data_IF_247926787263
#
_entry.id   IF_247926787263
#
_cell.length_a   1.000
_cell.length_b   1.000
_cell.length_c   1.000
_cell.angle_alpha   90.00
_cell.angle_beta   90.00
_cell.angle_gamma   90.00
#
_symmetry.space_group_name_H-M   'P 1'
#
loop_
_entity.id
_entity.type
_entity.pdbx_description
1 polymer ?
#
# COMPACT_ATOMS: atom_id res chain seq x y z
N UNK A 1 1.02 -28.77 -15.58
CA UNK A 1 1.25 -29.21 -13.76
C UNK A 1 2.65 -28.43 -13.51
N UNK A 2 3.99 -29.01 -13.73
CA UNK A 2 5.17 -28.55 -13.30
C UNK A 2 5.35 -27.49 -13.31
N UNK A 3 5.24 -26.13 -14.31
CA UNK A 3 5.10 -25.08 -14.30
C UNK A 3 4.77 -24.04 -14.34
N UNK A 4 3.25 -24.60 -13.47
CA UNK A 4 2.25 -23.63 -13.20
C UNK A 4 2.58 -24.08 -11.39
N UNK A 5 3.10 -24.63 -10.62
CA UNK A 5 3.41 -25.32 -9.73
C UNK A 5 5.08 -24.39 -8.91
N UNK A 6 5.67 -24.56 -10.22
CA UNK A 6 7.16 -23.54 -9.94
C UNK A 6 6.73 -22.37 -9.97
N UNK A 7 6.03 -21.94 -11.30
CA UNK A 7 5.74 -20.24 -10.94
C UNK A 7 5.03 -19.60 -10.03
N UNK A 8 4.17 -20.17 -9.42
CA UNK A 8 3.21 -20.23 -7.92
C UNK A 8 3.93 -20.06 -6.96
N UNK A 9 5.27 -21.60 -6.47
CA UNK A 9 6.05 -20.98 -5.57
C UNK A 9 7.13 -20.01 -5.75
N UNK A 10 7.75 -19.82 -6.79
CA UNK A 10 8.40 -18.33 -7.13
C UNK A 10 7.96 -17.42 -6.55
N UNK A 11 6.71 -17.39 -6.83
CA UNK A 11 6.20 -15.71 -6.17
C UNK A 11 5.74 -15.85 -4.52
N UNK A 12 5.90 -17.38 -4.21
CA UNK A 12 5.08 -17.35 -2.76
C UNK A 12 6.26 -17.22 -1.85
N UNK A 13 7.12 -17.91 -2.55
CA UNK A 13 8.89 -17.60 -1.68
C UNK A 13 9.35 -16.12 -1.90
N UNK A 14 9.31 -15.63 -2.75
CA UNK A 14 9.40 -13.82 -2.85
C UNK A 14 8.76 -13.23 -1.80
N UNK A 15 7.33 -13.45 -1.99
CA UNK A 15 6.45 -13.18 -1.11
C UNK A 15 6.71 -13.71 0.67
N UNK A 16 7.80 -14.54 0.98
CA UNK A 16 8.80 -14.62 1.70
C UNK A 16 9.40 -13.75 2.47
N UNK A 17 10.47 -14.28 1.64
CA UNK A 17 11.55 -13.14 1.47
C UNK A 17 11.33 -11.38 1.69
N UNK A 18 9.98 -11.01 1.22
CA UNK A 18 10.01 -9.55 1.00
C UNK A 18 9.22 -9.17 2.36
N UNK A 19 8.64 -10.40 2.68
CA UNK A 19 7.88 -9.91 4.09
C UNK A 19 9.06 -9.89 5.24
N UNK A 20 9.74 -11.00 5.31
CA UNK A 20 10.99 -11.17 6.79
C UNK A 20 11.92 -9.79 6.04
N UNK A 21 12.26 -9.14 4.70
CA UNK A 21 13.05 -7.94 4.51
C UNK A 21 11.74 -6.95 5.55
N UNK A 22 10.90 -6.74 5.20
CA UNK A 22 9.86 -5.83 5.89
C UNK A 22 10.19 -5.93 7.29
N UNK A 23 9.77 -7.19 8.13
CA UNK A 23 9.95 -7.32 9.26
C UNK A 23 11.70 -6.72 9.65
N UNK A 24 12.12 -7.26 9.12
CA UNK A 24 13.94 -6.79 9.44
C UNK A 24 13.87 -5.07 9.92
N UNK A 25 13.43 -4.70 8.79
CA UNK A 25 13.65 -3.15 8.65
C UNK A 25 12.10 -2.36 9.46
N UNK A 26 11.39 -2.77 9.62
CA UNK A 26 10.48 -2.63 10.41
C UNK A 26 10.76 -2.21 11.76
N UNK A 27 11.51 -3.42 12.00
CA UNK A 27 12.46 -3.49 13.70
C UNK A 27 13.30 -2.59 13.58
N UNK A 28 14.03 -2.61 12.41
CA UNK A 28 15.42 -1.47 12.46
C UNK A 28 14.98 0.50 12.93
N UNK A 29 13.64 0.44 12.23
CA UNK A 29 13.02 1.99 12.66
C UNK A 29 11.95 1.77 13.95
N UNK A 30 12.06 0.67 15.02
CA UNK A 30 11.49 0.97 16.10
C UNK A 30 9.85 0.41 15.71
N UNK A 31 9.63 -0.67 15.04
CA UNK A 31 8.43 -0.30 14.53
C UNK A 31 7.70 1.10 13.92
N UNK A 32 7.74 1.26 15.30
CA UNK A 32 6.66 2.77 14.11
C UNK A 32 7.05 3.47 12.95
N UNK A 33 8.03 4.03 12.61
CA UNK A 33 9.32 4.69 11.97
C UNK A 33 9.37 3.60 11.08
N UNK A 34 9.55 2.31 11.16
CA UNK A 34 9.90 1.63 10.49
C UNK A 34 9.01 0.81 9.30
N UNK A 35 7.76 0.85 9.45
CA UNK A 35 6.50 0.44 8.40
C UNK A 35 6.90 1.11 7.15
N UNK A 36 6.74 2.40 7.11
CA UNK A 36 6.50 3.03 6.01
C UNK A 36 7.71 2.62 5.41
N UNK A 37 9.24 3.35 5.77
CA UNK A 37 9.88 2.61 4.77
C UNK A 37 9.96 1.42 4.77
N UNK A 38 9.83 0.56 5.58
CA UNK A 38 10.15 -0.72 5.02
C UNK A 38 8.71 -1.38 3.65
N UNK A 39 8.00 -0.70 3.66
CA UNK A 39 7.12 -0.50 2.65
C UNK A 39 7.65 -0.22 1.28
N UNK A 40 7.92 1.21 1.32
CA UNK A 40 8.47 1.54 0.37
C UNK A 40 9.79 0.72 -0.41
N UNK A 41 10.61 0.58 0.56
CA UNK A 41 11.86 -0.54 0.20
C UNK A 41 11.13 -1.67 -0.54
N UNK A 42 10.28 -2.62 -0.27
CA UNK A 42 9.83 -3.58 -0.84
C UNK A 42 8.82 -3.47 -2.30
N UNK A 43 8.42 -2.12 -2.34
CA UNK A 43 8.08 -1.60 -3.48
C UNK A 43 9.22 -1.23 -4.65
N UNK A 44 10.18 -0.65 -4.06
CA UNK A 44 11.41 -0.08 -4.81
C UNK A 44 12.54 -1.08 -5.61
N UNK A 45 12.59 -2.33 -5.02
CA UNK A 45 12.93 -3.56 -4.78
C UNK A 45 12.52 -4.57 -5.96
N UNK A 46 10.86 -4.22 -5.61
CA UNK A 46 10.00 -4.96 -6.73
C UNK A 46 9.42 -4.47 -8.17
N UNK A 47 10.08 -2.88 -8.24
CA UNK A 47 9.86 -1.95 -9.61
C UNK A 47 11.19 -2.44 -10.08
N UNK A 48 12.83 -2.39 -9.45
CA UNK A 48 13.83 -2.63 -9.64
C UNK A 48 13.90 -4.33 -10.61
N UNK A 49 13.48 -5.53 -9.36
CA UNK A 49 13.94 -6.23 -10.13
C UNK A 49 12.92 -7.33 -10.18
N UNK A 50 11.68 -7.17 -10.06
CA UNK A 50 10.11 -7.78 -10.14
C UNK A 50 9.80 -9.13 -9.34
N UNK A 51 9.84 -10.52 -10.32
CA UNK A 51 9.29 -11.54 -9.50
C UNK A 51 11.34 -12.08 -9.28
N UNK A 52 12.31 -11.62 -9.68
CA UNK A 52 13.09 -12.31 -9.59
C UNK A 52 14.22 -12.40 -8.09
N UNK A 53 13.79 -13.44 -7.52
CA UNK A 53 14.09 -13.72 -5.61
C UNK A 53 15.29 -13.93 -5.78
N UNK A 54 16.17 -14.09 -6.45
CA UNK A 54 17.39 -13.93 -6.64
C UNK A 54 18.32 -12.44 -6.33
N UNK A 55 17.76 -11.92 -7.16
CA UNK A 55 18.19 -10.32 -7.15
C UNK A 55 17.88 -9.81 -5.82
N UNK A 56 17.38 -10.00 -5.35
CA UNK A 56 17.06 -9.72 -3.75
C UNK A 56 18.04 -8.97 -2.52
N UNK A 57 18.86 -8.17 -2.53
CA UNK A 57 19.77 -8.54 -1.52
C UNK A 57 19.79 -7.29 -0.35
N UNK A 58 19.86 -7.50 0.97
CA UNK A 58 19.56 -7.19 2.58
C UNK A 58 20.69 -5.85 2.01
N UNK A 59 21.86 -5.52 1.62
CA UNK A 59 22.36 -4.30 1.45
C UNK A 59 21.56 -3.44 0.51
N UNK A 60 21.40 -3.63 -0.70
CA UNK A 60 20.08 -3.00 -1.65
C UNK A 60 18.84 -2.48 -0.67
N UNK A 61 18.48 -3.59 -0.31
CA UNK A 61 16.77 -2.89 0.83
C UNK A 61 17.71 -2.12 1.91
N UNK A 62 18.79 -1.99 2.59
CA UNK A 62 18.84 -0.86 4.08
C UNK A 62 19.69 0.12 3.03
N UNK A 63 20.14 0.38 1.65
CA UNK A 63 20.23 1.54 1.18
C UNK A 63 19.19 2.10 0.96
N UNK A 64 17.93 1.61 0.58
CA UNK A 64 16.74 1.90 0.10
C UNK A 64 15.71 2.20 1.04
N UNK A 65 15.38 1.46 2.08
CA UNK A 65 15.25 1.62 3.21
C UNK A 65 15.51 3.59 3.63
N UNK A 66 17.42 3.78 4.14
CA UNK A 66 17.26 4.89 4.61
C UNK A 66 16.95 6.02 3.45
N UNK A 67 17.10 6.15 2.37
CA UNK A 67 16.46 6.87 1.36
C UNK A 67 15.06 7.19 1.40
N UNK A 68 14.50 5.92 1.83
CA UNK A 68 12.82 6.39 2.14
C UNK A 68 12.71 6.97 3.21
N UNK A 69 13.16 6.46 4.15
CA UNK A 69 13.04 7.30 5.71
C UNK A 69 11.92 7.92 5.88
N UNK A 70 12.70 9.07 5.58
CA UNK A 70 11.79 10.52 5.97
C UNK A 70 10.56 10.85 5.01
N UNK A 71 10.92 10.59 3.86
CA UNK A 71 9.50 11.11 2.70
C UNK A 71 8.46 9.78 3.10
N UNK A 72 8.80 8.45 3.08
CA UNK A 72 7.85 7.37 3.28
C UNK A 72 7.42 7.58 4.63
N UNK A 73 7.98 7.74 5.97
CA UNK A 73 7.33 8.39 7.10
C UNK A 73 5.88 9.66 6.87
N UNK A 74 6.30 10.72 6.78
CA UNK A 74 5.78 11.80 6.12
C UNK A 74 4.68 11.67 5.52
N UNK A 75 4.73 10.86 4.53
CA UNK A 75 3.78 10.91 3.74
C UNK A 75 2.69 9.84 4.33
N UNK A 76 3.36 8.64 5.16
CA UNK A 76 2.13 7.74 5.70
C UNK A 76 1.39 8.10 7.01
N UNK A 77 2.01 8.48 7.79
CA UNK A 77 1.63 9.79 8.91
C UNK A 77 0.83 10.36 8.47
N UNK A 78 0.87 11.13 7.47
CA UNK A 78 -0.12 12.73 6.60
C UNK A 78 -1.77 12.09 6.81
N UNK A 79 -1.06 10.35 6.21
CA UNK A 79 -2.73 9.36 5.90
C UNK A 79 -3.13 8.62 6.77
N UNK A 80 -2.62 7.98 8.16
CA UNK A 80 -2.53 8.15 9.52
C UNK A 80 -3.59 8.90 9.74
N UNK A 81 -2.88 10.00 9.94
CA UNK A 81 -3.65 10.50 11.13
C UNK A 81 -4.83 11.37 10.52
N UNK A 82 -5.40 11.56 9.09
CA UNK A 82 -6.59 11.57 8.39
C UNK A 82 -7.30 9.94 8.61
N UNK A 83 -6.62 9.06 8.45
CA UNK A 83 -7.52 8.03 8.73
C UNK A 83 -7.89 8.02 10.18
N UNK A 84 -7.23 8.22 11.17
CA UNK A 84 -7.21 7.93 12.55
C UNK A 84 -8.45 8.96 12.84
N UNK A 85 -8.63 10.17 12.49
CA UNK A 85 -9.85 11.40 12.11
C UNK A 85 -11.52 10.53 11.94
N UNK A 86 -10.89 9.87 10.77
CA UNK A 86 -12.22 9.41 10.16
C UNK A 86 -13.02 8.23 11.36
N UNK A 87 -11.56 7.48 11.42
CA UNK A 87 -12.20 6.28 12.36
C UNK A 87 -12.68 6.83 13.52
N UNK A 88 -12.25 7.80 14.67
CA UNK A 88 -12.65 8.31 15.29
C UNK A 88 -14.40 8.88 14.90
N UNK A 89 -14.59 9.62 14.16
CA UNK A 89 -15.51 9.96 14.01
C UNK A 89 -16.50 8.60 13.67
N UNK A 90 -16.43 7.63 12.77
CA UNK A 90 -17.20 6.15 12.94
C UNK A 90 -17.18 6.03 14.00
N UNK A 91 -16.34 5.75 14.91
CA UNK A 91 -16.64 5.43 16.31
C UNK A 91 -18.02 6.44 17.38
N UNK A 92 -17.84 7.86 17.51
CA UNK A 92 -18.63 8.96 17.67
C UNK A 92 -19.90 8.52 17.06
N UNK A 93 -20.13 8.39 15.50
CA UNK A 93 -21.22 8.35 14.94
C UNK A 93 -22.51 7.08 15.28
N UNK A 94 -21.66 6.18 15.70
CA UNK A 94 -22.26 4.71 16.27
C UNK A 94 -22.93 4.97 17.16
N UNK A 95 -22.45 5.92 18.20
CA UNK A 95 -22.74 6.01 19.51
C UNK A 95 -24.13 6.76 19.90
N UNK A 96 -24.22 7.91 18.61
CA UNK A 96 -25.37 8.74 19.01
C UNK A 96 -26.37 8.15 19.41
N UNK A 97 -27.00 8.58 20.40
CA UNK A 97 -28.45 7.89 20.35
C UNK A 97 -29.81 8.69 19.58
N UNK A 98 -30.66 8.22 19.24
CA UNK A 98 -31.57 8.70 18.19
C UNK A 98 -31.11 8.38 16.84
N UNK A 99 -30.68 7.69 16.02
CA UNK A 99 -30.21 7.37 14.90
C UNK A 99 -31.35 7.87 13.82
N UNK A 100 -30.93 9.44 13.20
CA UNK A 100 -31.39 9.76 12.12
C UNK A 100 -31.38 8.61 10.48
N UNK A 101 -31.92 9.13 9.47
CA UNK A 101 -31.43 9.10 8.07
C UNK A 101 -29.72 9.88 8.20
N UNK A 102 -29.86 11.14 8.48
CA UNK A 102 -28.59 11.91 8.39
C UNK A 102 -27.13 11.26 9.30
N UNK A 103 -27.88 10.31 10.10
CA UNK A 103 -26.72 10.18 10.66
C UNK A 103 -26.04 9.01 9.81
N UNK A 104 -27.27 8.13 9.28
CA UNK A 104 -26.87 6.42 8.18
C UNK A 104 -26.33 7.52 7.10
N UNK A 105 -26.77 8.71 6.29
CA UNK A 105 -25.69 9.04 5.33
C UNK A 105 -24.21 9.71 5.95
N UNK A 106 -24.24 10.25 6.81
CA UNK A 106 -23.20 10.58 7.76
C UNK A 106 -22.06 9.55 7.65
N UNK A 107 -22.64 8.66 8.53
CA UNK A 107 -21.64 7.04 8.06
C UNK A 107 -21.04 6.66 7.12
N UNK A 108 -21.96 6.12 6.27
CA UNK A 108 -21.88 6.09 4.80
C UNK A 108 -20.84 7.04 4.10
N UNK A 109 -20.78 8.20 3.96
CA UNK A 109 -19.68 9.04 3.69
C UNK A 109 -18.11 8.64 4.47
N UNK A 110 -18.54 8.71 5.78
CA UNK A 110 -17.14 9.29 6.52
C UNK A 110 -16.42 7.50 6.35
N UNK A 111 -17.21 6.16 6.23
CA UNK A 111 -16.70 5.13 5.53
C UNK A 111 -15.94 5.34 4.11
N UNK A 112 -16.80 5.96 3.14
CA UNK A 112 -16.27 6.16 2.33
C UNK A 112 -15.28 7.08 1.75
N UNK A 113 -14.82 7.82 2.75
CA UNK A 113 -13.71 8.65 2.89
C UNK A 113 -12.58 7.99 3.63
N UNK A 114 -13.20 6.73 4.30
CA UNK A 114 -11.97 5.82 5.04
C UNK A 114 -11.38 5.32 3.90
N UNK A 115 -12.18 5.05 3.17
CA UNK A 115 -11.86 3.97 1.56
C UNK A 115 -10.78 4.97 0.66
N UNK A 116 -11.36 6.03 0.89
CA UNK A 116 -10.36 6.62 -0.24
C UNK A 116 -9.17 7.35 0.16
N UNK A 117 -9.01 7.30 1.68
CA UNK A 117 -7.75 7.54 2.03
C UNK A 117 -6.95 6.22 2.05
N UNK A 118 -7.31 5.24 2.73
CA UNK A 118 -6.58 4.06 2.15
C UNK A 118 -5.98 4.36 0.65
N UNK A 119 -6.84 4.27 -0.30
CA UNK A 119 -6.61 3.78 -2.15
C UNK A 119 -5.65 5.14 -2.25
N UNK A 120 -5.79 6.58 -1.75
CA UNK A 120 -4.88 7.39 -2.09
C UNK A 120 -3.25 7.10 -1.40
N UNK A 121 -3.02 6.64 -0.01
CA UNK A 121 -1.88 5.89 0.43
C UNK A 121 -1.58 5.09 -0.58
N UNK A 122 -2.28 4.01 -1.28
CA UNK A 122 -1.47 2.65 -1.88
C UNK A 122 -1.27 3.60 -3.11
N UNK A 123 -2.14 4.10 -4.02
CA UNK A 123 -1.38 5.15 -4.95
C UNK A 123 -0.24 6.14 -4.63
N UNK A 124 -0.32 6.76 -3.54
CA UNK A 124 1.02 7.31 -2.95
C UNK A 124 2.50 6.72 -2.73
N UNK A 125 2.45 5.59 -2.15
CA UNK A 125 3.34 4.22 -1.80
C UNK A 125 4.11 4.35 -3.48
N UNK A 126 2.71 3.72 -4.63
CA UNK A 126 3.89 3.88 -5.78
C UNK A 126 4.35 5.00 -6.19
N UNK A 127 3.85 6.20 -6.15
CA UNK A 127 4.13 7.57 -6.48
C UNK A 127 5.38 7.88 -6.12
N UNK A 128 5.64 7.43 -4.68
CA UNK A 128 7.42 7.67 -4.27
C UNK A 128 8.61 7.25 -4.63
N UNK A 129 8.01 5.67 -5.00
CA UNK A 129 9.27 4.39 -5.27
C UNK A 129 9.53 4.88 -6.96
N UNK A 130 8.35 5.28 -7.50
CA UNK A 130 8.84 5.40 -9.06
C UNK A 130 9.10 7.01 -9.86
N UNK A 131 8.54 7.83 -9.14
CA UNK A 131 8.83 9.54 -9.20
C UNK A 131 9.48 10.06 -8.13
N UNK A 132 10.61 11.51 -8.45
CA UNK A 132 11.18 11.90 -7.79
C UNK A 132 9.81 13.31 -7.12
N UNK A 133 8.93 13.31 -6.55
CA UNK A 133 7.72 13.96 -6.10
C UNK A 133 8.25 14.89 -5.51
N UNK A 134 7.89 16.03 -5.02
CA UNK A 134 7.57 16.72 -4.09
C UNK A 134 6.25 15.97 -2.80
N UNK A 135 6.56 16.35 -1.83
CA UNK A 135 5.40 15.81 -0.93
C UNK A 135 3.79 16.17 -1.12
N UNK A 136 3.60 17.58 -1.86
CA UNK A 136 2.56 17.95 -1.76
C UNK A 136 1.97 17.58 -3.62
N UNK A 137 3.20 17.51 -3.94
CA UNK A 137 2.67 16.96 -5.54
C UNK A 137 2.29 15.21 -5.07
N UNK A 138 2.61 14.93 -4.28
CA UNK A 138 2.85 13.25 -3.88
C UNK A 138 1.48 13.00 -4.14
N UNK A 139 0.91 14.14 -2.82
CA UNK A 139 -0.28 13.88 -1.95
C UNK A 139 -1.41 14.19 -2.80
N UNK A 140 -1.13 15.04 -3.71
CA UNK A 140 -2.09 15.94 -4.77
C UNK A 140 -2.53 14.44 -6.26
N UNK A 141 -1.40 14.16 -6.89
CA UNK A 141 -1.51 12.92 -7.76
C UNK A 141 -2.14 11.74 -6.93
N UNK A 142 -1.47 11.46 -5.85
CA UNK A 142 -2.56 10.17 -5.47
C UNK A 142 -3.98 10.37 -4.66
N UNK A 143 -4.52 11.50 -4.77
CA UNK A 143 -5.76 11.63 -4.28
C UNK A 143 -6.40 11.34 -6.17
N UNK A 144 -5.27 12.64 -7.11
CA UNK A 144 -6.54 12.14 -8.58
C UNK A 144 -5.77 10.47 -9.05
N UNK A 145 -5.12 10.06 -8.64
CA UNK A 145 -4.89 8.64 -9.11
C UNK A 145 -5.80 7.80 -9.08
N UNK A 146 -6.11 7.97 -8.12
CA UNK A 146 -7.62 6.71 -7.75
C UNK A 146 -8.94 7.04 -8.47
N UNK A 147 -9.07 8.17 -9.52
CA UNK A 147 -9.85 8.35 -10.50
C UNK A 147 -9.33 7.94 -12.36
N UNK A 148 -8.12 8.09 -12.43
CA UNK A 148 -7.34 7.64 -13.20
C UNK A 148 -7.55 6.73 -14.23
N UNK A 149 -8.20 5.19 -13.00
CA UNK A 149 -8.31 4.19 -13.47
C UNK A 149 -9.22 3.31 -12.71
N UNK A 150 -10.03 3.52 -12.81
CA UNK A 150 -11.05 2.54 -11.88
C UNK A 150 -11.11 1.41 -11.85
N UNK A 151 -10.55 0.71 -13.00
CA UNK A 151 -10.56 -0.81 -12.97
C UNK A 151 -9.53 -1.60 -11.90
N UNK A 152 -8.45 -0.66 -12.30
CA UNK A 152 -7.18 -0.83 -11.15
C UNK A 152 -7.81 -0.58 -9.62
N UNK A 153 -8.41 0.43 -9.67
CA UNK A 153 -8.44 0.92 -7.80
C UNK A 153 -9.58 -0.51 -7.44
N UNK A 154 -11.28 -0.59 -8.25
CA UNK A 154 -11.65 -1.87 -7.91
C UNK A 154 -10.83 -3.00 -7.53
N UNK A 155 -10.01 -3.67 -8.26
CA UNK A 155 -9.06 -4.67 -7.99
C UNK A 155 -8.23 -4.27 -6.80
N UNK A 156 -7.63 -3.09 -6.92
CA UNK A 156 -6.83 -3.25 -5.55
C UNK A 156 -7.95 -3.26 -4.28
N UNK A 157 -8.68 -2.48 -4.74
CA UNK A 157 -9.58 -2.87 -3.24
C UNK A 157 -10.22 -4.11 -3.28
N UNK A 158 -11.03 -4.79 -3.59
CA UNK A 158 -11.14 -6.32 -3.78
C UNK A 158 -9.74 -7.20 -3.42
N UNK A 159 -9.11 -6.90 -3.79
CA UNK A 159 -7.48 -7.85 -3.83
C UNK A 159 -6.93 -7.54 -2.58
N UNK A 160 -7.24 -6.73 -1.95
CA UNK A 160 -6.74 -6.24 -0.55
C UNK A 160 -8.24 -6.41 0.77
N UNK A 161 -9.33 -6.72 0.11
CA UNK A 161 -10.40 -6.87 1.25
C UNK A 161 -10.03 -9.07 1.23
N UNK A 162 -9.55 -9.63 -0.19
CA UNK A 162 -9.21 -10.73 -0.05
C UNK A 162 -8.52 -11.47 1.04
N UNK A 163 -7.02 -10.61 0.67
CA UNK A 163 -6.24 -10.97 1.40
C UNK A 163 -6.43 -10.69 3.00
N UNK A 164 -7.15 -9.48 3.34
CA UNK A 164 -7.85 -9.63 5.03
C UNK A 164 -8.87 -11.04 5.32
N UNK A 165 -9.88 -11.31 4.71
CA UNK A 165 -10.43 -12.43 4.52
C UNK A 165 -9.75 -13.47 4.77
N UNK A 166 -9.05 -13.33 3.78
CA UNK A 166 -7.74 -14.95 4.37
C UNK A 166 -6.52 -14.91 5.10
N UNK A 167 -6.63 -13.54 5.35
CA UNK A 167 -5.86 -13.42 7.20
C UNK A 167 -6.27 -13.69 7.91
N UNK A 168 -7.28 -13.60 8.48
CA UNK A 168 -8.37 -13.50 9.32
C UNK A 168 -8.74 -15.18 9.77
N UNK A 169 -8.94 -15.93 8.52
CA UNK A 169 -8.93 -17.54 8.63
C UNK A 169 -7.49 -18.16 8.76
N UNK A 170 -6.33 -17.47 8.35
CA UNK A 170 -5.11 -17.87 8.46
C UNK A 170 -4.09 -16.54 9.05
N UNK A 171 -4.44 -16.49 9.77
CA UNK A 171 -3.17 -15.33 10.26
C UNK A 171 -1.69 -15.48 10.15
N UNK A 172 -1.26 -16.34 10.05
CA UNK A 172 0.35 -16.98 9.80
C UNK A 172 0.53 -16.34 8.54
N UNK A 173 -0.10 -17.00 7.47
CA UNK A 173 -0.05 -16.57 6.04
C UNK A 173 -0.17 -15.14 6.00
N UNK A 174 -0.93 -14.36 6.98
CA UNK A 174 -0.80 -12.81 6.46
C UNK A 174 0.94 -12.34 6.92
N UNK A 175 0.77 -12.79 8.04
CA UNK A 175 2.12 -12.29 8.77
C UNK A 175 3.73 -12.76 8.29
N UNK A 176 3.47 -13.98 7.45
CA UNK A 176 4.58 -14.39 6.95
C UNK A 176 4.85 -14.57 5.29
N UNK A 177 3.64 -14.00 4.56
CA UNK A 177 3.83 -13.81 3.30
C UNK A 177 3.05 -12.35 2.48
N UNK A 178 1.70 -12.53 3.26
CA UNK A 178 0.68 -11.77 3.09
C UNK A 178 1.27 -10.07 2.66
N UNK A 179 2.07 -9.54 3.59
CA UNK A 179 2.18 -8.31 3.12
C UNK A 179 3.58 -8.01 1.53
N UNK A 180 4.41 -8.86 1.95
CA UNK A 180 4.89 -9.05 0.62
C UNK A 180 4.17 -9.03 -0.77
N UNK A 181 3.38 -10.18 -0.79
CA UNK A 181 2.47 -10.43 -1.48
C UNK A 181 1.41 -9.41 -2.00
N UNK A 182 1.05 -8.39 -0.53
CA UNK A 182 0.51 -7.23 -1.10
C UNK A 182 0.94 -6.49 -1.55
N UNK A 183 2.13 -5.79 -1.59
CA UNK A 183 3.08 -4.66 -1.75
C UNK A 183 3.21 -5.52 -3.36
N UNK A 184 3.43 -6.57 -4.29
CA UNK A 184 3.59 -7.02 -5.16
C UNK A 184 2.26 -6.91 -5.87
N UNK A 185 1.03 -7.08 -5.60
CA UNK A 185 -0.03 -7.24 -6.00
C UNK A 185 -0.36 -5.69 -6.42
N UNK A 186 -0.10 -4.90 -5.54
CA UNK A 186 -0.78 -3.05 -5.70
C UNK A 186 0.30 -2.84 -6.45
N UNK A 187 1.13 -3.27 -6.46
CA UNK A 187 2.27 -2.74 -7.46
C UNK A 187 1.83 -2.86 -9.47
N UNK A 188 1.52 -4.13 -9.06
CA UNK A 188 1.18 -4.83 -10.82
C UNK A 188 -0.26 -4.05 -10.85
N UNK A 189 -1.28 -4.10 -10.24
CA UNK A 189 -2.58 -3.62 -10.73
C UNK A 189 -2.74 -1.92 -10.74
N UNK A 190 -1.79 -1.09 -9.60
CA UNK A 190 -1.80 0.08 -10.28
C UNK A 190 -0.82 0.42 -11.36
N UNK A 191 -0.43 -0.48 -11.93
CA UNK A 191 0.42 -0.42 -13.49
C UNK A 191 -0.53 0.95 -14.80
N UNK A 192 -1.59 0.65 -14.08
CA UNK A 192 -2.16 1.63 -15.74
C UNK A 192 -2.38 2.79 -15.06
N UNK A 193 -2.82 3.37 -13.75
CA UNK A 193 -2.60 4.81 -12.81
C UNK A 193 -1.19 4.95 -13.16
N UNK A 194 -0.48 4.48 -13.05
CA UNK A 194 1.36 5.22 -12.67
C UNK A 194 1.40 5.19 -14.59
N UNK A 195 1.17 4.13 -15.52
CA UNK A 195 1.42 4.88 -16.79
C UNK A 195 0.70 6.05 -17.28
N UNK A 196 -0.16 6.32 -16.97
CA UNK A 196 -1.38 7.51 -17.02
C UNK A 196 -0.53 8.65 -17.17
N UNK A 197 -0.15 8.62 -15.38
CA UNK A 197 0.33 9.49 -14.71
C UNK A 197 2.19 9.89 -15.41
N UNK A 198 2.68 8.73 -15.86
CA UNK A 198 3.74 9.21 -16.80
C UNK A 198 3.69 10.03 -17.68
N UNK A 199 2.51 9.36 -18.75
CA UNK A 199 2.02 9.85 -20.14
C UNK A 199 2.15 11.63 -19.70
N UNK A 200 1.21 11.96 -18.72
CA UNK A 200 0.68 13.39 -18.82
C UNK A 200 1.88 14.40 -18.17
N UNK A 201 3.04 13.95 -17.45
CA UNK A 201 4.18 14.36 -16.76
C UNK A 201 4.80 14.50 -18.20
N UNK A 202 5.58 13.31 -19.23
CA UNK A 202 6.61 13.76 -20.14
C UNK A 202 5.94 14.85 -21.08
N UNK A 203 4.57 14.46 -21.19
CA UNK A 203 3.68 15.65 -22.31
C UNK A 203 4.29 17.41 -21.66
N UNK A 204 4.30 17.79 -20.49
CA UNK A 204 4.88 19.08 -20.04
C UNK A 204 6.62 19.20 -20.04
#
# INVERSE_FOLDING_TARGET
>A
MGRFLEFTFHRFFLGMIATAFFWLLTLAGGIVFGLAPASATLMSLYAEHGYTYRAYHLKEAWELYKSNFVKSNLAFYSFVFVALVLVYGLYLLIQLPHQTIFHLLATFLNALLLVLVFLAYTVSLKLQVYFELSYQNTLKLSLIGIFMNFSAIIKVLLGSGLLLGVGYYMPALLFFVGIGMWHFFISDMLRPVYESIHEKLATK
#
